data_IF_746481802976
#
_entry.id   IF_746481802976
#
_cell.length_a   1.000
_cell.length_b   1.000
_cell.length_c   1.000
_cell.angle_alpha   90.00
_cell.angle_beta   90.00
_cell.angle_gamma   90.00
#
_symmetry.space_group_name_H-M   'P 1'
#
loop_
_entity.id
_entity.type
_entity.pdbx_description
1 polymer ?
#
# COMPACT_ATOMS: atom_id res chain seq x y z
N UNK A 1 -92.90 -106.55 54.41
CA UNK A 1 -92.22 -105.55 53.38
C UNK A 1 -92.50 -104.70 53.80
N UNK A 2 -92.76 -103.57 54.49
CA UNK A 2 -92.48 -101.91 54.71
C UNK A 2 -91.22 -101.49 55.46
N UNK A 3 -90.86 -102.70 55.85
CA UNK A 3 -88.73 -102.09 56.46
C UNK A 3 -88.06 -102.62 55.85
N UNK A 4 -88.07 -103.55 55.02
CA UNK A 4 -87.13 -103.51 53.73
C UNK A 4 -87.10 -101.94 52.95
N UNK A 5 -88.17 -101.79 52.04
CA UNK A 5 -88.65 -100.65 52.04
C UNK A 5 -88.05 -99.44 52.12
N UNK A 6 -88.07 -99.37 53.82
CA UNK A 6 -87.64 -97.78 54.43
C UNK A 6 -86.08 -98.13 54.43
N UNK A 7 -85.82 -99.17 55.01
CA UNK A 7 -83.92 -99.61 54.96
C UNK A 7 -83.44 -99.44 53.64
N UNK A 8 -83.81 -99.79 52.26
CA UNK A 8 -83.86 -99.33 51.14
C UNK A 8 -83.76 -98.06 50.87
N UNK A 9 -84.75 -97.21 51.03
CA UNK A 9 -84.95 -95.66 50.74
C UNK A 9 -83.34 -95.06 51.82
N UNK A 10 -83.26 -95.37 52.52
CA UNK A 10 -82.44 -94.82 53.55
C UNK A 10 -81.01 -95.40 53.04
N UNK A 11 -80.95 -96.33 52.43
CA UNK A 11 -79.65 -96.07 51.63
C UNK A 11 -79.19 -96.10 50.31
N UNK A 12 -80.68 -95.43 49.73
CA UNK A 12 -80.23 -94.48 48.49
C UNK A 12 -80.15 -92.91 48.78
N UNK A 13 -80.90 -92.56 49.75
CA UNK A 13 -80.62 -91.24 50.66
C UNK A 13 -79.57 -91.08 51.21
N UNK A 14 -78.96 -91.99 52.06
CA UNK A 14 -77.75 -91.68 52.33
C UNK A 14 -76.47 -91.65 51.05
N UNK A 15 -76.67 -92.78 50.17
CA UNK A 15 -75.93 -92.83 48.63
C UNK A 15 -75.88 -91.35 48.10
N UNK A 16 -76.84 -91.33 48.29
CA UNK A 16 -77.07 -89.94 47.31
C UNK A 16 -76.41 -88.98 47.91
N UNK A 17 -76.85 -88.71 49.41
CA UNK A 17 -75.87 -87.56 49.97
C UNK A 17 -74.44 -87.89 50.50
N UNK A 18 -73.93 -88.84 50.79
CA UNK A 18 -72.67 -88.98 49.97
C UNK A 18 -72.04 -88.64 48.69
N UNK A 19 -72.35 -89.18 47.86
CA UNK A 19 -71.92 -88.55 46.25
C UNK A 19 -72.11 -87.06 46.40
N UNK A 20 -73.21 -86.26 46.79
CA UNK A 20 -73.62 -84.85 46.93
C UNK A 20 -72.61 -84.30 47.80
N UNK A 21 -72.22 -85.05 48.95
CA UNK A 21 -70.58 -84.41 50.01
C UNK A 21 -69.48 -84.49 49.14
N UNK A 22 -69.26 -85.89 48.38
CA UNK A 22 -68.03 -85.97 47.63
C UNK A 22 -68.17 -84.70 46.45
N UNK A 23 -69.19 -84.75 45.46
CA UNK A 23 -68.69 -83.58 44.54
C UNK A 23 -68.87 -82.20 45.24
N UNK A 24 -69.43 -81.96 46.47
CA UNK A 24 -69.51 -80.82 47.46
C UNK A 24 -67.77 -80.66 47.73
N UNK A 25 -67.16 -81.43 48.08
CA UNK A 25 -65.53 -81.15 48.60
C UNK A 25 -64.75 -81.15 47.35
N UNK A 26 -64.69 -81.96 46.22
CA UNK A 26 -64.37 -81.70 44.80
C UNK A 26 -64.09 -80.81 44.18
N UNK A 27 -65.52 -79.60 44.02
CA UNK A 27 -66.03 -78.40 43.87
C UNK A 27 -65.23 -77.41 44.92
N UNK A 28 -65.12 -77.58 46.15
CA UNK A 28 -64.28 -76.58 46.95
C UNK A 28 -63.24 -76.67 46.82
N UNK A 29 -62.25 -78.24 46.61
CA UNK A 29 -60.78 -78.49 45.91
C UNK A 29 -60.80 -77.28 44.83
N UNK A 30 -61.45 -77.71 43.80
CA UNK A 30 -61.30 -76.92 42.55
C UNK A 30 -61.36 -75.45 42.80
N UNK A 31 -62.42 -74.89 43.68
CA UNK A 31 -62.73 -73.32 43.60
C UNK A 31 -61.56 -73.05 44.33
N UNK A 32 -60.72 -73.84 45.35
CA UNK A 32 -59.32 -73.09 45.91
C UNK A 32 -58.08 -72.72 44.71
N UNK A 33 -58.42 -74.09 44.25
CA UNK A 33 -57.21 -74.06 42.80
C UNK A 33 -57.47 -73.08 41.93
N UNK A 34 -58.90 -72.72 41.60
CA UNK A 34 -59.17 -71.40 40.70
C UNK A 34 -58.82 -69.99 41.50
N UNK A 35 -59.23 -70.11 42.69
CA UNK A 35 -58.66 -68.83 43.36
C UNK A 35 -57.20 -68.88 43.32
N UNK A 36 -56.49 -69.92 43.35
CA UNK A 36 -54.88 -69.62 43.44
C UNK A 36 -54.54 -69.12 42.57
N UNK A 37 -54.87 -69.52 41.37
CA UNK A 37 -54.28 -69.61 40.05
C UNK A 37 -55.11 -68.23 39.72
N UNK A 38 -56.26 -67.75 39.94
CA UNK A 38 -56.48 -66.00 39.58
C UNK A 38 -55.57 -65.19 40.16
N UNK A 39 -55.40 -65.53 41.88
CA UNK A 39 -54.75 -64.72 42.70
C UNK A 39 -53.11 -64.72 42.17
N UNK A 40 -52.23 -65.62 41.80
CA UNK A 40 -51.30 -65.63 40.93
C UNK A 40 -51.21 -64.64 39.87
N UNK A 41 -52.24 -65.19 39.08
CA UNK A 41 -52.17 -64.35 37.70
C UNK A 41 -52.29 -62.80 38.30
N UNK A 42 -53.18 -62.24 39.35
CA UNK A 42 -53.13 -60.86 39.69
C UNK A 42 -51.68 -60.31 40.13
N UNK A 43 -51.09 -61.04 40.93
CA UNK A 43 -49.71 -60.75 41.18
C UNK A 43 -49.19 -60.34 39.86
N UNK A 44 -48.72 -61.48 39.27
CA UNK A 44 -47.73 -61.48 37.63
C UNK A 44 -48.79 -60.22 36.80
N UNK A 45 -49.85 -59.65 36.75
CA UNK A 45 -50.53 -58.80 35.86
C UNK A 45 -49.69 -57.70 36.37
N UNK A 46 -49.61 -57.13 37.95
CA UNK A 46 -49.34 -55.96 38.65
C UNK A 46 -47.43 -55.96 38.27
N UNK A 47 -46.82 -57.16 38.47
CA UNK A 47 -45.68 -57.23 38.44
C UNK A 47 -45.24 -56.68 36.75
N UNK A 48 -45.77 -57.10 35.99
CA UNK A 48 -45.96 -57.30 34.72
C UNK A 48 -45.65 -55.41 34.45
N UNK A 49 -47.05 -54.99 34.61
CA UNK A 49 -47.47 -53.45 34.78
C UNK A 49 -46.29 -52.75 35.17
N UNK A 50 -45.57 -52.98 36.30
CA UNK A 50 -44.89 -52.23 37.23
C UNK A 50 -43.39 -52.06 36.38
N UNK A 51 -42.96 -53.58 36.03
CA UNK A 51 -41.59 -53.72 35.16
C UNK A 51 -41.99 -52.82 33.67
N UNK A 52 -42.85 -52.30 33.33
CA UNK A 52 -43.18 -52.01 31.89
C UNK A 52 -42.99 -50.54 32.32
N UNK A 53 -44.14 -50.16 33.21
CA UNK A 53 -43.77 -48.81 33.92
C UNK A 53 -42.26 -48.11 33.83
N UNK A 54 -41.40 -49.17 35.42
CA UNK A 54 -40.61 -49.20 35.29
C UNK A 54 -39.41 -48.73 33.78
N UNK A 55 -39.60 -49.75 33.06
CA UNK A 55 -38.52 -49.32 31.77
C UNK A 55 -38.98 -48.18 30.93
N UNK A 56 -40.29 -48.19 30.49
CA UNK A 56 -40.78 -46.80 29.67
C UNK A 56 -40.38 -45.74 30.18
N UNK A 57 -40.40 -45.42 31.78
CA UNK A 57 -40.23 -43.90 32.90
C UNK A 57 -38.84 -43.82 32.73
N UNK A 58 -37.78 -44.45 33.13
CA UNK A 58 -36.90 -44.78 33.67
C UNK A 58 -35.65 -45.61 32.86
N UNK A 59 -35.70 -46.46 32.29
CA UNK A 59 -34.87 -47.44 31.97
C UNK A 59 -34.25 -47.60 30.41
N UNK A 60 -35.20 -46.16 29.67
CA UNK A 60 -35.41 -45.65 28.19
C UNK A 60 -34.35 -44.82 28.72
N UNK A 61 -34.46 -43.26 29.81
CA UNK A 61 -34.07 -42.45 29.77
C UNK A 61 -32.67 -42.79 29.69
N UNK A 62 -32.57 -43.59 31.30
CA UNK A 62 -31.15 -44.10 31.31
C UNK A 62 -30.68 -44.27 30.22
N UNK A 63 -30.81 -45.30 29.23
CA UNK A 63 -30.13 -45.73 28.05
C UNK A 63 -29.45 -44.81 27.33
N UNK A 64 -30.84 -43.65 26.86
CA UNK A 64 -30.28 -42.68 26.27
C UNK A 64 -29.06 -41.87 27.17
N UNK A 65 -29.28 -41.43 28.17
CA UNK A 65 -28.22 -40.32 29.06
C UNK A 65 -26.74 -41.33 28.93
N UNK A 66 -26.65 -42.40 28.74
CA UNK A 66 -25.60 -43.19 28.68
C UNK A 66 -25.47 -43.58 27.01
N UNK A 67 -26.23 -43.20 26.39
CA UNK A 67 -26.01 -43.36 24.40
C UNK A 67 -24.85 -41.64 24.60
N UNK A 68 -25.72 -40.70 25.19
CA UNK A 68 -24.99 -38.89 24.92
C UNK A 68 -23.75 -38.95 25.28
N UNK A 69 -23.00 -40.44 27.00
CA UNK A 69 -22.19 -39.93 28.15
C UNK A 69 -20.80 -39.16 27.12
N UNK A 70 -20.56 -37.80 27.25
CA UNK A 70 -19.52 -36.85 26.87
C UNK A 70 -19.48 -36.85 25.40
N UNK A 71 -20.10 -37.02 24.57
CA UNK A 71 -20.97 -36.03 23.03
C UNK A 71 -20.45 -34.98 23.21
N UNK A 72 -21.78 -34.17 23.76
CA UNK A 72 -21.54 -32.51 23.90
C UNK A 72 -20.04 -32.19 24.62
N UNK A 73 -19.73 -32.76 25.65
CA UNK A 73 -18.81 -32.02 26.21
C UNK A 73 -17.23 -32.00 25.11
N UNK A 74 -17.59 -33.39 24.37
CA UNK A 74 -15.93 -33.77 23.46
C UNK A 74 -16.19 -32.65 21.90
N UNK A 75 -17.75 -32.72 21.29
CA UNK A 75 -17.80 -31.52 20.35
C UNK A 75 -17.89 -30.14 20.31
N UNK A 76 -18.49 -29.49 22.03
CA UNK A 76 -17.77 -27.99 22.41
C UNK A 76 -16.29 -28.26 22.67
N UNK A 77 -15.35 -29.01 23.07
CA UNK A 77 -14.07 -29.20 22.81
C UNK A 77 -13.46 -28.60 21.72
N UNK A 78 -14.03 -29.53 20.76
CA UNK A 78 -13.17 -29.95 19.42
C UNK A 78 -13.96 -28.45 18.42
N UNK A 79 -15.11 -28.04 18.78
CA UNK A 79 -16.26 -26.50 18.08
C UNK A 79 -14.75 -25.15 18.60
N UNK A 80 -14.62 -24.89 20.13
CA UNK A 80 -13.79 -24.21 20.96
C UNK A 80 -12.50 -24.20 20.17
N UNK A 81 -11.51 -24.82 20.21
CA UNK A 81 -10.39 -25.37 19.16
C UNK A 81 -10.49 -24.77 18.09
N UNK A 82 -11.68 -24.94 16.93
CA UNK A 82 -11.52 -24.48 15.99
C UNK A 82 -11.83 -23.11 15.86
N UNK A 83 -12.87 -22.49 16.87
CA UNK A 83 -12.61 -21.31 16.60
C UNK A 83 -11.62 -20.17 17.20
N UNK A 84 -10.82 -20.40 18.33
CA UNK A 84 -9.91 -20.31 18.64
C UNK A 84 -8.09 -20.26 17.36
N UNK A 85 -8.73 -21.38 16.92
CA UNK A 85 -7.63 -21.32 15.43
C UNK A 85 -8.31 -20.25 14.49
N UNK A 86 -9.47 -20.29 14.22
CA UNK A 86 -9.66 -19.36 13.31
C UNK A 86 -9.37 -17.67 14.27
N UNK A 87 -9.83 -17.27 15.58
CA UNK A 87 -9.31 -16.75 15.87
C UNK A 87 -7.84 -15.72 15.72
N UNK A 88 -6.88 -16.96 15.93
CA UNK A 88 -5.82 -16.94 15.82
C UNK A 88 -4.98 -16.10 14.29
N UNK A 89 -5.72 -17.13 13.43
CA UNK A 89 -5.92 -16.61 11.65
C UNK A 89 -6.46 -15.38 11.69
N UNK A 90 -7.00 -14.72 11.91
CA UNK A 90 -7.73 -13.41 11.95
C UNK A 90 -6.64 -12.39 12.56
N UNK A 91 -6.30 -12.32 14.15
CA UNK A 91 -5.80 -12.02 14.45
C UNK A 91 -3.89 -11.96 13.67
N UNK A 92 -3.17 -12.28 13.51
CA UNK A 92 -2.42 -12.81 12.35
C UNK A 92 -2.23 -12.34 11.12
N UNK A 93 -3.51 -12.12 10.15
CA UNK A 93 -3.34 -11.49 9.12
C UNK A 93 -4.26 -9.72 9.39
N UNK A 94 -5.16 -9.51 10.57
CA UNK A 94 -5.25 -7.96 10.75
C UNK A 94 -3.35 -7.44 11.39
N UNK A 95 -2.16 -8.27 12.24
CA UNK A 95 -1.62 -8.03 11.80
C UNK A 95 -0.14 -7.97 10.58
N UNK A 96 -0.86 -8.67 9.67
CA UNK A 96 -0.05 -8.16 8.40
C UNK A 96 -0.57 -7.23 7.85
N UNK A 97 -1.79 -7.07 7.57
CA UNK A 97 -2.48 -5.70 7.16
C UNK A 97 -1.65 -4.60 7.78
N UNK A 98 -1.82 -4.32 9.28
CA UNK A 98 -0.88 -3.38 9.64
C UNK A 98 0.36 -3.04 9.45
N UNK A 99 1.31 -4.21 9.05
CA UNK A 99 2.37 -4.06 9.08
C UNK A 99 2.26 -3.48 7.51
N UNK A 100 1.52 -3.85 6.54
CA UNK A 100 1.41 -3.15 5.13
C UNK A 100 0.60 -1.69 4.94
N UNK A 101 -0.74 -1.41 6.19
CA UNK A 101 -0.81 -0.01 6.11
C UNK A 101 0.74 1.04 7.14
N UNK A 102 1.40 0.06 7.90
CA UNK A 102 2.48 0.95 8.43
C UNK A 102 3.17 1.13 7.56
N UNK A 103 3.73 0.04 6.27
CA UNK A 103 4.42 0.37 5.30
C UNK A 103 4.01 2.02 4.25
N UNK A 104 2.70 1.77 3.85
CA UNK A 104 2.02 2.64 2.94
C UNK A 104 2.46 4.15 3.54
N UNK A 105 1.73 4.42 5.07
CA UNK A 105 2.28 5.82 5.68
C UNK A 105 3.56 5.96 5.52
N UNK A 106 4.84 5.21 5.39
CA UNK A 106 5.85 5.59 5.54
C UNK A 106 6.53 5.61 4.58
N UNK A 107 5.66 5.40 2.99
CA UNK A 107 5.95 6.20 2.15
C UNK A 107 6.75 8.05 1.81
N UNK A 108 7.97 7.96 1.82
CA UNK A 108 8.48 9.27 1.63
C UNK A 108 9.49 9.52 0.49
N UNK A 109 8.74 10.25 -0.53
CA UNK A 109 10.01 10.06 -1.97
C UNK A 109 11.28 10.93 -1.94
N UNK A 110 10.68 12.08 -0.63
CA UNK A 110 12.06 13.11 -0.42
C UNK A 110 12.94 11.95 0.55
N UNK A 111 12.29 11.46 1.25
CA UNK A 111 13.52 10.40 1.91
C UNK A 111 14.14 9.35 0.90
N UNK A 112 13.61 9.22 0.28
CA UNK A 112 13.81 7.94 -1.00
C UNK A 112 14.62 8.57 -1.63
N UNK A 113 14.91 10.26 -2.35
CA UNK A 113 15.66 10.77 -2.94
C UNK A 113 17.15 10.82 -2.29
N UNK A 114 16.85 11.60 -1.01
CA UNK A 114 18.21 11.86 -0.20
C UNK A 114 18.97 10.03 -0.11
N UNK A 115 18.39 9.28 0.42
CA UNK A 115 19.07 7.70 0.40
C UNK A 115 19.80 7.86 -0.75
N UNK A 116 19.08 7.50 -1.72
CA UNK A 116 19.78 7.19 -3.32
C UNK A 116 20.73 8.18 -3.77
N UNK A 117 20.50 9.85 -3.08
CA UNK A 117 22.13 10.42 -3.18
C UNK A 117 23.22 10.37 -2.81
N UNK A 118 22.86 9.63 -1.67
CA UNK A 118 23.85 9.60 -0.02
C UNK A 118 24.40 8.20 -0.84
N UNK A 119 24.14 7.19 -1.02
CA UNK A 119 24.49 5.92 -1.44
C UNK A 119 25.40 5.93 -2.54
N UNK A 120 24.55 6.62 -3.73
CA UNK A 120 25.30 7.06 -4.47
C UNK A 120 26.32 8.50 -4.72
N UNK A 121 26.65 8.76 -3.95
CA UNK A 121 27.58 10.08 -3.43
C UNK A 121 28.96 10.45 -4.57
N UNK A 122 29.42 9.23 -5.49
CA UNK A 122 30.17 9.53 -6.07
C UNK A 122 29.59 9.63 -7.84
N UNK A 123 28.74 9.54 -7.62
CA UNK A 123 28.09 10.05 -8.71
C UNK A 123 27.89 11.60 -9.30
N UNK A 124 26.82 11.60 -7.74
CA UNK A 124 25.95 13.04 -7.86
C UNK A 124 27.46 14.18 -6.78
N UNK A 125 28.23 13.85 -6.71
CA UNK A 125 29.05 14.68 -5.95
C UNK A 125 29.63 15.84 -7.41
N UNK A 126 29.73 17.26 -7.01
CA UNK A 126 29.94 18.21 -7.60
C UNK A 126 31.53 18.14 -8.58
N UNK A 127 31.85 17.98 -9.52
CA UNK A 127 33.10 17.75 -9.65
C UNK A 127 34.25 19.21 -9.66
N UNK A 128 35.55 19.00 -9.89
CA UNK A 128 36.02 19.92 -9.44
C UNK A 128 35.85 21.41 -10.71
N UNK A 129 35.97 22.58 -9.95
CA UNK A 129 35.91 24.09 -10.49
C UNK A 129 36.76 24.05 -11.58
N UNK A 130 36.64 24.69 -12.47
CA UNK A 130 37.53 25.09 -13.61
C UNK A 130 38.29 26.06 -13.49
N UNK A 131 39.38 26.64 -13.48
CA UNK A 131 40.53 27.14 -12.38
C UNK A 131 40.80 27.92 -14.06
N UNK A 132 41.02 29.04 -14.46
CA UNK A 132 41.85 29.83 -15.37
C UNK A 132 43.53 29.63 -15.77
N UNK A 133 43.68 29.28 -16.76
CA UNK A 133 44.94 28.69 -17.10
C UNK A 133 45.92 29.88 -17.71
N UNK A 134 46.81 29.64 -17.33
CA UNK A 134 47.61 31.07 -18.05
C UNK A 134 47.96 31.15 -19.02
N UNK A 135 48.15 31.48 -20.52
CA UNK A 135 49.11 31.42 -21.15
C UNK A 135 50.32 32.29 -21.54
N UNK A 136 50.99 32.01 -21.89
CA UNK A 136 52.51 32.63 -21.77
C UNK A 136 53.11 33.63 -21.04
N UNK A 137 52.62 33.26 -19.52
CA UNK A 137 52.78 33.71 -18.80
C UNK A 137 51.86 35.08 -18.11
N UNK A 138 50.20 34.73 -18.79
CA UNK A 138 49.78 35.78 -18.21
C UNK A 138 49.55 35.69 -16.72
N UNK A 139 49.69 36.61 -16.06
CA UNK A 139 49.29 36.59 -14.44
C UNK A 139 48.19 37.26 -13.60
N UNK A 140 47.38 38.04 -14.72
CA UNK A 140 46.13 38.48 -14.76
C UNK A 140 45.06 37.74 -15.08
N UNK A 141 44.63 37.15 -13.20
CA UNK A 141 43.58 36.14 -13.30
C UNK A 141 41.75 37.19 -13.23
N UNK A 142 41.84 38.14 -13.19
CA UNK A 142 40.81 39.28 -13.05
C UNK A 142 40.73 40.04 -13.94
N UNK A 143 39.03 40.32 -14.07
CA UNK A 143 38.83 41.55 -15.44
C UNK A 143 39.40 42.75 -15.05
N UNK A 144 40.16 43.49 -15.73
CA UNK A 144 40.61 44.63 -15.11
C UNK A 144 39.58 46.03 -16.45
N UNK A 145 39.32 46.88 -15.77
CA UNK A 145 38.28 47.82 -16.19
C UNK A 145 39.64 49.12 -16.62
N UNK A 146 40.15 48.55 -17.19
CA UNK A 146 41.47 50.08 -17.74
C UNK A 146 40.31 51.54 -18.65
N UNK A 147 41.31 52.20 -17.91
CA UNK A 147 40.46 54.08 -18.75
C UNK A 147 39.57 53.90 -20.42
N UNK A 148 41.05 52.93 -20.93
CA UNK A 148 40.08 52.18 -22.64
C UNK A 148 39.57 52.04 -23.05
N UNK A 149 38.47 51.35 -22.01
CA UNK A 149 37.96 50.05 -22.19
C UNK A 149 36.32 50.36 -21.26
N UNK A 150 36.84 50.62 -20.38
CA UNK A 150 35.76 51.28 -18.77
C UNK A 150 34.75 51.15 -19.91
N UNK A 151 34.11 52.23 -20.58
CA UNK A 151 33.09 52.08 -21.16
C UNK A 151 32.47 51.38 -22.28
N UNK A 152 33.00 50.93 -22.62
CA UNK A 152 32.36 49.11 -23.54
C UNK A 152 32.11 48.73 -22.23
N UNK A 153 33.05 48.34 -21.19
CA UNK A 153 32.40 47.42 -20.23
C UNK A 153 31.19 47.98 -19.15
N UNK A 154 31.19 49.10 -19.04
CA UNK A 154 29.81 49.68 -18.63
C UNK A 154 28.34 49.25 -19.31
N UNK A 155 28.53 49.48 -20.73
CA UNK A 155 27.42 49.09 -21.67
C UNK A 155 26.98 48.06 -21.66
N UNK A 156 28.47 46.77 -22.02
CA UNK A 156 27.92 45.27 -22.06
C UNK A 156 27.12 44.89 -20.19
N UNK A 157 27.83 46.06 -19.18
CA UNK A 157 27.40 45.45 -17.95
C UNK A 157 25.63 45.89 -18.09
N UNK A 158 25.36 47.14 -18.23
CA UNK A 158 23.58 47.49 -18.53
C UNK A 158 22.94 46.71 -19.48
N UNK A 159 23.73 45.88 -20.88
CA UNK A 159 22.85 45.14 -21.61
C UNK A 159 22.61 43.75 -21.13
N UNK A 160 23.24 43.07 -20.26
CA UNK A 160 23.44 41.88 -19.75
C UNK A 160 22.67 42.21 -18.60
N UNK A 161 22.48 43.29 -17.64
CA UNK A 161 21.77 43.37 -16.60
C UNK A 161 20.11 43.25 -16.73
N UNK A 162 20.09 44.68 -18.24
CA UNK A 162 18.43 44.26 -19.07
C UNK A 162 17.75 42.87 -19.28
N UNK A 163 19.66 42.33 -20.08
CA UNK A 163 18.67 41.33 -20.52
C UNK A 163 18.37 40.27 -19.31
N UNK A 164 19.33 40.16 -18.17
CA UNK A 164 18.63 39.44 -16.70
C UNK A 164 17.57 39.38 -16.30
N UNK A 165 17.11 40.97 -16.60
CA UNK A 165 15.82 41.06 -15.58
C UNK A 165 14.69 40.56 -16.86
N UNK A 166 15.43 40.59 -18.29
CA UNK A 166 13.69 40.22 -18.91
C UNK A 166 13.51 38.72 -18.48
N UNK A 167 14.90 37.91 -18.78
CA UNK A 167 15.11 36.24 -18.85
C UNK A 167 14.55 35.75 -17.76
N UNK A 168 14.57 36.62 -16.23
CA UNK A 168 14.10 36.39 -14.89
C UNK A 168 12.30 36.48 -15.20
N UNK A 169 12.36 37.26 -15.46
CA UNK A 169 10.40 37.66 -15.76
C UNK A 169 9.83 36.47 -16.99
N UNK A 170 10.72 35.92 -17.66
CA UNK A 170 9.99 34.95 -18.75
C UNK A 170 10.15 33.51 -17.38
N UNK A 171 11.10 33.53 -17.32
CA UNK A 171 10.92 32.43 -16.58
C UNK A 171 10.31 31.97 -15.23
N UNK A 172 10.01 33.41 -14.83
CA UNK A 172 8.78 33.06 -13.32
C UNK A 172 7.78 32.73 -13.96
N UNK A 173 7.38 33.43 -15.23
CA UNK A 173 5.80 33.13 -15.91
C UNK A 173 5.71 31.59 -16.12
N UNK A 174 6.75 30.90 -16.37
CA UNK A 174 7.22 29.55 -16.67
C UNK A 174 6.91 29.09 -15.16
N UNK A 175 7.65 29.05 -14.49
CA UNK A 175 7.24 28.70 -12.74
C UNK A 175 6.23 28.74 -12.53
N UNK A 176 5.61 30.20 -12.82
CA UNK A 176 3.93 29.80 -12.37
C UNK A 176 2.86 28.86 -12.89
N UNK A 177 3.36 28.86 -14.01
CA UNK A 177 3.26 27.86 -15.32
C UNK A 177 3.32 26.35 -14.92
N UNK A 178 4.13 26.06 -14.32
CA UNK A 178 4.96 24.82 -14.17
C UNK A 178 4.34 24.17 -12.58
N UNK A 179 3.85 25.04 -11.51
CA UNK A 179 3.61 25.11 -10.30
C UNK A 179 2.09 24.65 -10.61
N UNK A 180 1.36 25.69 -11.66
CA UNK A 180 -0.21 25.43 -11.75
C UNK A 180 -0.84 23.79 -12.52
N UNK A 181 0.78 23.43 -13.43
CA UNK A 181 0.22 22.17 -14.34
C UNK A 181 0.86 21.26 -13.07
N UNK A 182 1.88 20.89 -11.78
CA UNK A 182 1.82 19.93 -11.10
C UNK A 182 0.85 19.89 -10.42
N UNK A 183 0.14 21.12 -9.65
CA UNK A 183 -0.97 21.12 -8.99
C UNK A 183 -1.82 20.22 -9.65
N UNK A 184 -2.23 20.48 -10.89
CA UNK A 184 -3.57 19.81 -11.76
C UNK A 184 -3.11 18.03 -11.74
N UNK A 185 -2.09 17.88 -11.80
CA UNK A 185 -1.10 16.81 -12.21
C UNK A 185 -1.56 15.93 -10.81
N UNK A 186 -1.50 16.06 -9.08
CA UNK A 186 -1.48 15.89 -7.97
C UNK A 186 -3.24 16.06 -8.18
N UNK A 187 -3.70 16.42 -8.10
CA UNK A 187 -5.25 16.57 -8.04
C UNK A 187 -5.82 15.47 -9.01
N UNK A 188 -5.39 14.99 -10.32
CA UNK A 188 -5.53 13.67 -11.08
C UNK A 188 -5.38 12.50 -10.34
N UNK A 189 -4.46 12.73 -10.10
CA UNK A 189 -3.47 11.38 -9.50
C UNK A 189 -4.37 11.17 -7.79
N UNK A 190 -4.28 12.02 -7.20
CA UNK A 190 -4.54 11.63 -5.61
C UNK A 190 -6.72 11.90 -5.90
N UNK A 191 -7.18 11.74 -7.18
CA UNK A 191 -8.27 11.62 -7.11
C UNK A 191 -8.85 10.02 -6.44
N UNK A 192 -9.61 9.68 -5.52
CA UNK A 192 -9.88 8.45 -4.46
C UNK A 192 -10.49 7.29 -5.49
N UNK A 193 -10.47 6.62 -6.03
CA UNK A 193 -11.13 5.74 -6.86
C UNK A 193 -10.71 4.21 -5.80
N UNK A 194 -10.70 4.57 -4.37
CA UNK A 194 -10.63 3.30 -3.66
C UNK A 194 -11.47 1.98 -2.92
N UNK A 195 -12.76 3.05 -3.25
CA UNK A 195 -14.26 2.69 -2.26
C UNK A 195 -14.57 1.51 -2.81
N UNK A 196 -13.89 0.60 -2.67
CA UNK A 196 -14.44 -0.83 -2.84
C UNK A 196 -15.66 -1.08 -2.09
N UNK A 197 -16.90 -0.17 -1.60
CA UNK A 197 -17.35 -1.19 -0.60
C UNK A 197 -18.77 -1.57 -1.20
N UNK A 198 -19.12 -1.16 -2.55
CA UNK A 198 -19.73 -1.16 -3.52
C UNK A 198 -19.57 -2.96 -4.15
N UNK A 199 -18.40 -3.29 -3.71
CA UNK A 199 -18.15 -4.28 -4.39
C UNK A 199 -18.27 -5.66 -3.74
N UNK A 200 -18.53 -5.45 -2.34
CA UNK A 200 -18.80 -6.33 -1.53
C UNK A 200 -20.45 -6.39 -0.92
N UNK A 201 -20.67 -5.64 -1.63
CA UNK A 201 -22.65 -5.42 -1.44
C UNK A 201 -23.32 -6.30 -1.83
N UNK A 202 -22.60 -7.13 -2.89
CA UNK A 202 -23.52 -8.10 -3.70
C UNK A 202 -23.14 -9.60 -3.47
N UNK A 203 -23.06 -10.09 -1.76
CA UNK A 203 -23.12 -11.41 -1.42
C UNK A 203 -23.94 -11.38 -0.38
N UNK A 204 -25.48 -10.97 -0.38
CA UNK A 204 -26.31 -11.59 0.57
C UNK A 204 -27.13 -12.18 0.15
N UNK A 205 -27.55 -11.78 -1.15
CA UNK A 205 -28.58 -12.74 -1.96
C UNK A 205 -28.58 -13.42 -2.77
N UNK A 206 -29.02 -14.50 -2.71
CA UNK A 206 -28.68 -15.84 -3.67
C UNK A 206 -29.87 -15.08 -4.49
N UNK A 207 -30.10 -15.00 -6.01
CA UNK A 207 -30.39 -14.75 -7.32
C UNK A 207 -30.38 -13.32 -7.78
N UNK A 208 -29.36 -13.35 -8.75
CA UNK A 208 -29.74 -12.69 -10.01
C UNK A 208 -29.18 -12.79 -10.83
N UNK A 209 -28.90 -13.45 -11.58
CA UNK A 209 -28.34 -13.32 -13.22
C UNK A 209 -29.17 -11.96 -14.05
N UNK A 210 -28.40 -10.71 -13.88
CA UNK A 210 -28.59 -9.94 -14.71
C UNK A 210 -27.78 -8.99 -14.56
N UNK A 211 -25.90 -8.35 -15.03
CA UNK A 211 -25.72 -7.36 -15.56
C UNK A 211 -24.41 -7.63 -16.48
N UNK A 212 -24.52 -8.02 -17.70
CA UNK A 212 -23.80 -7.92 -18.76
C UNK A 212 -24.08 -6.07 -19.34
N UNK A 213 -23.91 -5.10 -18.87
CA UNK A 213 -24.30 -3.98 -19.36
C UNK A 213 -23.50 -2.52 -18.50
N UNK A 214 -22.93 -2.81 -17.69
CA UNK A 214 -22.29 -1.90 -16.44
C UNK A 214 -20.83 -1.39 -17.14
N UNK A 215 -20.36 -2.33 -17.67
CA UNK A 215 -18.40 -2.17 -17.69
C UNK A 215 -18.12 -1.56 -19.01
N UNK A 216 -19.01 -1.07 -19.82
CA UNK A 216 -18.36 -0.44 -21.20
C UNK A 216 -18.03 1.14 -20.55
N UNK A 217 -18.91 1.60 -19.92
CA UNK A 217 -19.23 3.39 -19.67
C UNK A 217 -17.95 3.66 -18.89
N UNK A 218 -17.92 2.64 -17.88
CA UNK A 218 -16.56 2.97 -16.73
C UNK A 218 -15.37 2.86 -17.35
N UNK A 219 -14.75 1.71 -18.46
CA UNK A 219 -13.58 1.73 -18.83
C UNK A 219 -12.99 2.44 -19.72
N UNK A 220 -14.19 3.31 -20.94
CA UNK A 220 -13.94 4.17 -21.86
C UNK A 220 -13.35 5.32 -20.77
N UNK A 221 -13.93 5.81 -19.77
CA UNK A 221 -13.94 6.94 -18.79
C UNK A 221 -12.80 6.83 -18.28
N UNK A 222 -12.40 5.95 -17.62
CA UNK A 222 -10.55 5.80 -17.13
C UNK A 222 -9.52 6.06 -18.68
N UNK A 223 -9.91 5.08 -19.48
CA UNK A 223 -9.32 5.47 -20.74
C UNK A 223 -8.68 6.44 -21.31
N UNK A 224 -9.58 7.99 -21.13
CA UNK A 224 -10.05 9.39 -21.26
C UNK A 224 -9.12 9.81 -19.78
N UNK A 225 -9.69 9.47 -19.20
CA UNK A 225 -9.03 10.22 -17.78
C UNK A 225 -7.36 9.78 -18.08
N UNK A 226 -6.58 8.83 -18.16
CA UNK A 226 -5.62 8.31 -18.45
C UNK A 226 -4.78 8.76 -19.56
N UNK A 227 -5.58 9.48 -21.11
CA UNK A 227 -4.96 9.95 -21.77
C UNK A 227 -4.81 11.64 -21.29
N UNK A 228 -6.07 12.24 -20.58
CA UNK A 228 -6.04 13.43 -19.99
C UNK A 228 -4.79 13.62 -19.43
N UNK A 229 -4.50 12.92 -18.52
CA UNK A 229 -3.73 12.55 -17.74
C UNK A 229 -1.87 12.51 -18.25
N UNK A 230 -2.11 11.52 -19.33
CA UNK A 230 -0.59 11.78 -20.50
C UNK A 230 -0.46 13.28 -20.97
N UNK A 231 -1.14 13.79 -21.45
CA UNK A 231 -1.63 15.06 -22.04
C UNK A 231 -1.03 15.83 -20.82
N UNK A 232 -1.52 16.25 -20.02
CA UNK A 232 -1.03 17.13 -18.86
C UNK A 232 0.26 16.94 -18.32
N UNK A 233 0.89 15.37 -18.25
CA UNK A 233 2.40 15.09 -17.97
C UNK A 233 3.37 15.62 -19.27
N UNK A 234 3.23 15.65 -20.05
CA UNK A 234 3.70 16.00 -21.57
C UNK A 234 3.86 17.52 -21.94
N UNK A 235 3.00 18.42 -20.81
CA UNK A 235 2.64 19.61 -20.99
C UNK A 235 3.95 19.92 -19.92
N UNK A 236 3.67 19.20 -18.39
CA UNK A 236 4.22 19.58 -17.20
C UNK A 236 6.16 19.21 -17.56
N UNK A 237 6.35 18.27 -18.51
CA UNK A 237 7.74 18.41 -18.68
C UNK A 237 7.96 18.81 -19.88
N UNK A 238 7.59 19.11 -20.91
CA UNK A 238 7.71 20.64 -21.66
C UNK A 238 8.29 21.79 -21.23
N UNK A 239 7.42 22.03 -19.71
CA UNK A 239 6.71 23.14 -18.85
C UNK A 239 8.66 23.24 -18.18
N UNK A 240 8.88 22.35 -17.41
CA UNK A 240 10.01 22.07 -16.65
C UNK A 240 11.27 22.14 -17.32
N UNK A 241 11.35 21.79 -19.09
CA UNK A 241 12.86 21.39 -19.91
C UNK A 241 12.76 23.24 -19.73
N UNK A 242 11.89 23.92 -20.17
CA UNK A 242 11.70 25.96 -20.25
C UNK A 242 12.42 26.35 -19.10
N UNK A 243 11.69 25.44 -18.08
CA UNK A 243 12.22 26.63 -16.64
C UNK A 243 13.75 26.24 -16.16
N UNK A 244 14.24 24.84 -16.38
CA UNK A 244 15.62 24.55 -16.07
C UNK A 244 16.12 25.22 -17.71
N UNK A 245 16.00 25.41 -18.53
CA UNK A 245 17.02 25.98 -19.67
C UNK A 245 16.63 27.65 -19.50
N UNK A 246 16.06 28.31 -18.94
CA UNK A 246 15.90 30.03 -18.46
C UNK A 246 16.78 29.75 -16.78
N UNK A 247 16.59 29.16 -15.80
CA UNK A 247 17.33 29.05 -15.17
C UNK A 247 18.89 28.87 -15.30
N UNK A 248 19.13 28.32 -16.26
CA UNK A 248 20.75 28.11 -16.95
C UNK A 248 21.22 29.57 -16.98
N UNK A 249 20.56 30.12 -18.43
CA UNK A 249 20.93 31.33 -18.96
C UNK A 249 20.96 32.17 -17.70
N UNK A 250 19.78 32.57 -16.50
CA UNK A 250 19.64 33.21 -15.55
C UNK A 250 21.06 33.13 -15.05
N UNK A 251 21.52 31.98 -14.70
CA UNK A 251 22.83 31.85 -13.80
C UNK A 251 24.29 32.11 -14.27
N UNK A 252 23.83 31.78 -16.33
CA UNK A 252 25.25 32.47 -16.81
C UNK A 252 25.22 33.94 -16.65
N UNK A 253 23.70 35.14 -17.02
CA UNK A 253 24.20 36.46 -17.21
C UNK A 253 24.27 36.90 -15.75
N UNK A 254 24.33 36.37 -14.91
CA UNK A 254 24.42 36.44 -13.09
C UNK A 254 25.90 36.40 -13.00
N UNK A 255 26.18 35.20 -13.12
CA UNK A 255 27.94 35.18 -13.13
C UNK A 255 28.85 36.61 -13.95
N UNK A 256 28.28 36.60 -15.30
CA UNK A 256 28.70 37.88 -16.10
C UNK A 256 28.51 38.85 -15.74
N UNK A 257 27.07 39.35 -15.06
CA UNK A 257 26.77 40.81 -14.26
C UNK A 257 27.57 40.57 -13.01
N UNK A 258 27.79 39.89 -12.38
CA UNK A 258 28.44 39.90 -11.26
C UNK A 258 30.21 39.91 -11.25
N UNK A 259 30.96 39.59 -11.82
CA UNK A 259 32.03 39.36 -12.63
C UNK A 259 32.46 41.20 -13.06
N UNK A 260 31.17 41.93 -14.13
CA UNK A 260 31.61 42.75 -14.28
C UNK A 260 31.25 43.81 -13.63
N UNK A 261 30.58 43.76 -12.25
CA UNK A 261 30.34 44.93 -11.17
C UNK A 261 31.55 45.07 -10.38
N UNK A 262 31.74 43.79 -10.28
CA UNK A 262 33.13 44.52 -9.27
C UNK A 262 34.40 44.74 -9.78
N UNK A 263 34.23 44.43 -11.31
CA UNK A 263 35.75 44.73 -12.11
C UNK A 263 35.45 46.79 -12.21
N UNK A 264 34.06 47.21 -12.46
CA UNK A 264 33.42 48.67 -12.80
C UNK A 264 33.89 49.24 -11.51
N UNK A 265 33.39 48.37 -10.49
CA UNK A 265 33.40 49.32 -8.92
C UNK A 265 35.25 49.15 -8.49
N UNK A 266 36.21 48.43 -8.69
CA UNK A 266 37.73 48.56 -8.18
C UNK A 266 37.95 49.50 -9.04
N UNK A 267 37.62 49.87 -10.46
CA UNK A 267 38.31 50.86 -10.89
C UNK A 267 37.41 51.99 -10.59
N UNK A 268 36.42 52.64 -9.97
CA UNK A 268 36.15 53.43 -9.65
C UNK A 268 36.71 53.91 -7.98
N UNK A 269 36.78 53.21 -7.26
CA UNK A 269 37.86 52.95 -6.52
C UNK A 269 39.24 53.41 -6.62
N UNK A 270 39.70 53.05 -7.86
CA UNK A 270 41.63 53.05 -8.43
C UNK A 270 41.32 54.50 -8.58
N UNK A 271 40.40 55.08 -9.15
CA UNK A 271 40.29 56.48 -10.12
C UNK A 271 40.07 57.42 -8.89
N UNK A 272 39.26 57.01 -7.62
CA UNK A 272 39.67 58.23 -6.63
C UNK A 272 40.84 57.78 -5.75
N UNK A 273 41.76 57.40 -5.98
CA UNK A 273 43.16 57.06 -5.22
C UNK A 273 44.08 58.20 -6.17
N UNK A 274 43.64 58.26 -7.25
CA UNK A 274 44.42 59.06 -8.19
C UNK A 274 44.10 60.05 -8.44
N UNK A 275 43.43 60.71 -8.23
CA UNK A 275 43.23 62.31 -8.04
C UNK A 275 44.27 62.89 -7.10
N UNK A 276 44.94 62.11 -6.19
CA UNK A 276 46.30 63.01 -5.54
C UNK A 276 47.70 62.75 -5.81
N UNK A 277 48.11 62.04 -7.17
CA UNK A 277 49.41 62.43 -7.67
C UNK A 277 49.23 62.15 -9.32
N UNK A 278 49.83 63.66 -10.27
CA UNK A 278 50.30 63.31 -11.38
C UNK A 278 51.91 62.70 -11.06
N UNK A 279 52.07 62.63 -12.95
CA UNK A 279 53.26 62.56 -13.39
C UNK A 279 54.49 61.24 -13.54
N UNK A 280 54.45 60.79 -14.54
CA UNK A 280 55.81 60.36 -15.26
C UNK A 280 56.28 58.72 -14.87
N UNK A 281 56.30 57.90 -16.16
CA UNK A 281 57.08 57.66 -17.13
C UNK A 281 57.16 56.59 -17.64
N UNK A 282 58.17 56.76 -18.85
CA UNK A 282 58.75 56.10 -19.52
C UNK A 282 57.97 54.81 -20.22
N UNK A 283 58.42 54.91 -21.77
CA UNK A 283 58.58 53.86 -22.95
C UNK A 283 59.23 52.87 -22.31
N UNK A 284 58.65 51.63 -22.47
CA UNK A 284 60.32 51.00 -22.07
C UNK A 284 59.75 50.02 -23.87
N UNK A 285 60.87 50.00 -24.36
CA UNK A 285 60.57 49.21 -25.93
C UNK A 285 60.38 47.52 -24.98
N UNK A 286 59.52 47.08 -26.14
CA UNK A 286 59.26 45.65 -25.73
C UNK A 286 60.17 44.86 -27.07
N UNK A 287 61.33 43.84 -26.65
CA UNK A 287 61.83 43.12 -27.04
C UNK A 287 61.32 41.76 -28.03
N UNK A 288 61.01 41.96 -29.57
CA UNK A 288 60.47 40.27 -30.08
C UNK A 288 61.15 39.21 -28.94
N UNK A 289 60.40 38.74 -28.55
CA UNK A 289 60.74 37.00 -28.35
C UNK A 289 60.21 36.30 -29.29
N UNK A 290 60.98 35.17 -29.69
CA UNK A 290 60.24 34.17 -30.33
C UNK A 290 59.23 33.52 -29.89
N UNK A 291 58.09 33.26 -30.67
CA UNK A 291 57.20 32.28 -30.24
C UNK A 291 57.76 31.09 -29.66
N UNK A 292 57.55 30.30 -28.60
CA UNK A 292 57.36 28.94 -28.27
C UNK A 292 55.80 28.22 -28.40
N UNK A 293 56.18 26.85 -29.24
CA UNK A 293 54.63 26.30 -29.69
C UNK A 293 54.28 25.93 -28.43
N UNK A 294 52.99 25.96 -28.39
CA UNK A 294 52.00 25.17 -27.45
C UNK A 294 52.16 23.78 -28.05
N UNK A 295 52.75 22.93 -26.94
CA UNK A 295 52.16 21.40 -27.59
C UNK A 295 51.39 21.05 -26.88
N UNK A 296 50.28 20.76 -26.65
CA UNK A 296 49.16 20.15 -26.49
C UNK A 296 49.08 18.75 -26.02
N UNK A 297 49.18 18.52 -24.93
CA UNK A 297 49.36 16.71 -24.92
C UNK A 297 48.18 16.13 -23.74
N UNK A 298 47.04 16.74 -24.04
CA UNK A 298 45.98 15.61 -23.17
C UNK A 298 44.57 15.92 -23.76
N UNK A 299 43.79 15.23 -24.25
CA UNK A 299 42.58 14.76 -25.27
C UNK A 299 42.04 14.57 -23.63
N UNK A 300 41.15 16.09 -23.18
CA UNK A 300 40.00 15.74 -22.39
C UNK A 300 38.62 15.43 -23.26
N UNK A 301 38.20 14.63 -23.14
CA UNK A 301 36.57 13.99 -23.93
C UNK A 301 36.97 14.49 -25.37
N UNK A 302 36.84 13.32 -26.18
CA UNK A 302 36.31 13.66 -27.25
C UNK A 302 35.88 14.95 -28.03
N UNK A 303 36.39 16.11 -27.91
CA UNK A 303 35.25 17.18 -28.27
C UNK A 303 36.37 18.91 -27.67
N UNK A 304 36.08 19.62 -28.63
CA UNK A 304 36.55 20.81 -28.36
C UNK A 304 35.52 21.71 -27.30
N UNK A 305 36.41 22.19 -26.55
CA UNK A 305 35.86 23.72 -25.03
C UNK A 305 34.87 24.22 -25.93
N UNK A 306 35.35 24.77 -27.59
CA UNK A 306 33.93 25.54 -28.30
C UNK A 306 32.49 24.73 -28.28
N UNK A 307 32.62 23.31 -28.55
CA UNK A 307 31.28 22.59 -28.70
C UNK A 307 31.22 21.89 -27.41
N UNK A 308 31.60 22.01 -26.29
CA UNK A 308 31.10 21.58 -24.89
C UNK A 308 30.19 23.29 -24.27
N UNK A 309 30.68 24.59 -24.99
CA UNK A 309 29.40 26.02 -24.89
C UNK A 309 28.49 25.99 -25.76
N UNK A 310 28.70 24.78 -27.04
CA UNK A 310 27.49 25.32 -27.84
C UNK A 310 26.22 23.95 -27.35
N UNK A 311 27.43 22.89 -26.84
CA UNK A 311 26.19 21.70 -26.63
C UNK A 311 24.72 22.39 -24.86
N UNK A 312 24.17 22.14 -25.97
CA UNK A 312 22.34 22.11 -25.26
C UNK A 312 22.53 21.26 -23.78
N UNK A 313 22.01 21.57 -23.17
CA UNK A 313 22.18 20.87 -21.05
C UNK A 313 21.44 19.46 -21.89
N UNK A 314 21.79 18.65 -22.69
CA UNK A 314 21.81 17.15 -22.97
C UNK A 314 22.27 16.43 -21.76
N UNK A 315 23.13 16.57 -20.84
CA UNK A 315 23.77 16.00 -19.87
C UNK A 315 23.00 15.76 -18.76
N UNK A 316 22.56 17.35 -18.17
CA UNK A 316 21.21 17.54 -17.36
C UNK A 316 19.64 16.53 -17.98
N UNK A 317 19.60 16.39 -19.70
CA UNK A 317 19.14 15.84 -19.87
C UNK A 317 18.99 14.43 -19.64
N UNK A 318 19.88 13.96 -20.27
CA UNK A 318 20.21 12.53 -19.84
C UNK A 318 19.82 11.78 -18.53
N UNK A 319 19.92 13.01 -17.53
CA UNK A 319 20.00 12.34 -15.85
C UNK A 319 18.40 12.47 -16.01
N UNK A 320 18.01 13.33 -16.21
CA UNK A 320 16.58 13.96 -16.31
C UNK A 320 15.68 12.48 -17.18
N UNK A 321 15.92 12.41 -18.70
CA UNK A 321 15.38 11.28 -19.07
C UNK A 321 15.72 9.56 -18.52
N UNK A 322 16.62 9.75 -17.84
CA UNK A 322 16.62 8.45 -17.36
C UNK A 322 16.15 8.00 -15.86
N UNK A 323 15.96 8.91 -15.12
CA UNK A 323 15.45 8.91 -14.37
C UNK A 323 13.47 9.32 -14.07
N UNK A 324 13.27 10.03 -15.66
CA UNK A 324 11.93 9.74 -16.44
C UNK A 324 11.32 8.22 -16.45
N UNK A 325 12.54 8.01 -17.03
CA UNK A 325 12.26 6.10 -17.98
C UNK A 325 12.59 5.47 -16.59
N UNK A 326 13.35 5.63 -15.85
CA UNK A 326 12.80 4.76 -14.21
C UNK A 326 11.66 4.71 -13.91
N UNK A 327 11.30 5.74 -13.58
CA UNK A 327 9.40 6.24 -13.18
C UNK A 327 8.57 5.56 -13.89
N UNK A 328 8.73 5.91 -15.44
CA UNK A 328 7.38 5.26 -15.89
C UNK A 328 7.50 3.62 -16.64
N UNK A 329 9.03 2.64 -16.24
CA UNK A 329 9.34 1.83 -16.54
C UNK A 329 8.77 1.10 -15.08
N UNK A 330 9.03 1.13 -14.14
CA UNK A 330 8.24 0.81 -12.93
C UNK A 330 7.11 1.10 -12.29
N UNK A 331 6.13 1.83 -12.84
CA UNK A 331 5.10 2.54 -13.10
C UNK A 331 3.68 1.22 -13.05
#
# INVERSE_FOLDING_TARGET
SITKLFHFRGRITFHFDFLSFQRLKKYLENSQKCTKARNEYLINLNTVNSNLNNYYIHDISDLIDCCDLGFHLSMGKTLRVYLQAEDRVQTSRQQGLQAVEGAVDNLDAQADKNKLMEMRSDAFCPPARFEFQPHEGDEVTEVRSEPLFHQELVSRFRHIQSRLENENLETEEVNKTLKATLQSLLDLIGSDDYDLSDAFQSSQSTESLKSTGSDTSSKTSTAKRRANQQDTETFYVSKLQKYVAGRSTICKLQAKRDTLKEAIAKAAESHSKISGLQSNTSKSQRAKRQRPSSQYNYKLFNGDLEEFVKVPPTCAAHILCFLIQLVLYLG
#
